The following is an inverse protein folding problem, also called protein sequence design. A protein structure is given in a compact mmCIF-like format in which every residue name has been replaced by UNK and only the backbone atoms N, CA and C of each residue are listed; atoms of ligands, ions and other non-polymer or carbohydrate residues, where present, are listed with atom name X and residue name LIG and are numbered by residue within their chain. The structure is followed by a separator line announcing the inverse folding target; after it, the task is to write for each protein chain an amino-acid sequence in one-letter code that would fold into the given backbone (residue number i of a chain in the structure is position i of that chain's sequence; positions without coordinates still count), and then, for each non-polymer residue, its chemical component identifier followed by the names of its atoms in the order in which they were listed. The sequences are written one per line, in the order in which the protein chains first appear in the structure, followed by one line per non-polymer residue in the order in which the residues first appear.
data_IF_874534041432
#
_entry.id   IF_874534041432
#
_cell.length_a   1.000
_cell.length_b   1.000
_cell.length_c   1.000
_cell.angle_alpha   90.00
_cell.angle_beta   90.00
_cell.angle_gamma   90.00
#
_symmetry.space_group_name_H-M   'P 1'
#
loop_
_entity.id
_entity.type
_entity.pdbx_description
1 polymer ?
#
# COMPACT_ATOMS: atom_id res chain seq x y z
N UNK A 1 0.11 -0.44 15.90
CA UNK A 1 -1.59 0.23 15.55
C UNK A 1 -1.44 0.82 16.96
N UNK A 2 -0.83 1.05 17.75
CA UNK A 2 -1.35 1.96 19.04
C UNK A 2 -1.52 3.69 18.77
N UNK A 3 -1.03 3.93 17.68
CA UNK A 3 -0.89 5.38 17.38
C UNK A 3 -2.65 5.37 16.71
N UNK A 4 -2.88 4.18 16.40
CA UNK A 4 -4.37 4.42 15.27
C UNK A 4 -5.29 4.07 16.58
N UNK A 5 -5.17 3.37 17.28
CA UNK A 5 -6.08 3.19 18.55
C UNK A 5 -6.19 4.19 19.71
N UNK A 6 -4.91 4.83 20.04
CA UNK A 6 -4.78 6.60 20.96
C UNK A 6 -5.69 7.25 19.98
N UNK A 7 -5.69 7.32 18.83
CA UNK A 7 -6.74 8.02 17.86
C UNK A 7 -7.75 7.57 17.75
N UNK A 8 -8.22 6.68 18.17
CA UNK A 8 -10.05 5.91 17.66
C UNK A 8 -10.01 6.04 15.95
N UNK A 9 -8.70 5.82 15.35
CA UNK A 9 -8.54 5.47 13.65
C UNK A 9 -8.40 4.15 13.23
N UNK A 10 -8.40 3.77 11.83
CA UNK A 10 -8.37 2.51 11.14
C UNK A 10 -6.68 2.88 10.65
N UNK A 11 -5.94 2.05 11.23
CA UNK A 11 -3.89 2.47 10.64
C UNK A 11 -4.13 1.68 9.72
N UNK A 12 -5.22 0.98 8.61
CA UNK A 12 -4.61 0.79 7.23
C UNK A 12 -4.97 1.82 6.36
N UNK A 13 -5.78 3.06 6.85
CA UNK A 13 -6.48 4.41 6.02
C UNK A 13 -4.48 4.67 5.65
N UNK A 14 -4.14 5.07 7.05
CA UNK A 14 -2.84 5.57 7.03
C UNK A 14 -1.64 5.28 5.79
N UNK A 15 -1.93 3.66 5.96
CA UNK A 15 -0.96 2.81 4.98
C UNK A 15 -1.70 2.53 3.36
N UNK A 16 -2.99 2.74 3.13
CA UNK A 16 -3.38 2.71 1.86
C UNK A 16 -3.57 4.12 1.21
N UNK A 17 -3.18 4.94 1.64
CA UNK A 17 -3.21 6.44 1.37
C UNK A 17 -2.61 7.58 1.84
N UNK A 18 -2.05 6.85 2.77
CA UNK A 18 -0.86 7.86 3.18
C UNK A 18 0.35 8.21 2.38
N UNK A 19 1.04 9.16 2.03
CA UNK A 19 1.96 9.98 1.32
C UNK A 19 3.44 10.02 2.40
N UNK A 20 4.19 10.50 1.58
CA UNK A 20 5.21 11.13 2.41
C UNK A 20 6.22 9.99 3.33
N UNK A 21 6.27 8.51 3.13
CA UNK A 21 7.02 7.56 3.67
C UNK A 21 8.33 7.62 2.94
N UNK A 22 8.52 8.48 1.72
CA UNK A 22 9.79 8.28 0.64
C UNK A 22 10.29 7.00 0.45
N UNK A 23 9.19 5.77 0.77
CA UNK A 23 9.92 4.51 0.27
C UNK A 23 9.62 4.06 -1.29
N UNK A 24 10.27 3.31 -1.74
CA UNK A 24 10.19 2.58 -3.04
C UNK A 24 9.12 1.44 -3.20
N UNK A 25 8.53 1.37 -4.60
CA UNK A 25 7.45 0.66 -4.78
C UNK A 25 8.12 0.25 -6.29
N UNK A 26 8.29 -1.57 -6.22
CA UNK A 26 8.81 -1.85 -7.34
C UNK A 26 8.12 -3.30 -7.78
N UNK A 27 8.34 -3.87 -8.78
CA UNK A 27 8.16 -5.04 -9.50
C UNK A 27 9.71 -6.15 -10.07
N UNK A 28 9.30 -6.81 -9.52
CA UNK A 28 10.66 -7.43 -10.41
C UNK A 28 10.24 -9.36 -11.01
N UNK A 29 11.17 -9.86 -11.49
CA UNK A 29 10.86 -11.22 -12.44
C UNK A 29 11.24 -12.36 -11.40
N UNK A 30 12.25 -12.15 -10.30
CA UNK A 30 13.12 -12.71 -9.87
C UNK A 30 12.95 -12.38 -8.31
N UNK A 31 13.73 -12.99 -7.22
CA UNK A 31 13.55 -12.58 -5.78
C UNK A 31 13.89 -11.05 -5.59
N UNK A 32 13.46 -10.76 -4.82
CA UNK A 32 13.22 -9.50 -4.22
C UNK A 32 14.85 -8.74 -3.63
N UNK A 33 15.74 -7.55 -4.09
CA UNK A 33 16.60 -7.74 -3.92
C UNK A 33 16.64 -7.40 -1.90
N UNK A 34 17.88 -7.51 -1.29
CA UNK A 34 17.73 -7.29 0.36
C UNK A 34 17.21 -5.77 0.60
N UNK A 35 16.44 -5.55 1.64
CA UNK A 35 15.73 -4.98 2.32
C UNK A 35 14.19 -4.99 1.50
N UNK A 36 13.99 -5.49 0.65
CA UNK A 36 12.59 -4.85 -0.20
C UNK A 36 12.07 -5.92 0.69
N UNK A 37 10.19 -5.89 0.86
CA UNK A 37 9.08 -6.99 1.11
C UNK A 37 8.15 -7.06 -0.20
N UNK A 38 8.41 -8.47 -0.23
CA UNK A 38 6.86 -8.77 -1.32
C UNK A 38 5.73 -8.49 -0.33
N UNK A 39 4.90 -7.70 -1.20
CA UNK A 39 3.64 -7.30 -0.57
C UNK A 39 2.59 -7.62 -1.60
N UNK A 40 3.01 -8.33 -2.56
CA UNK A 40 1.99 -8.67 -3.94
C UNK A 40 2.24 -9.48 -5.19
N UNK A 41 1.71 -9.34 -5.92
CA UNK A 41 2.19 -9.80 -7.18
C UNK A 41 1.48 -9.37 -8.26
N UNK A 42 2.42 -8.98 -9.47
CA UNK A 42 1.59 -8.81 -11.01
C UNK A 42 1.55 -9.69 -11.44
N UNK A 43 -0.08 -9.35 -12.34
CA UNK A 43 -0.79 -10.73 -12.89
C UNK A 43 -0.91 -9.72 -14.28
N UNK A 44 -1.73 -10.69 -14.95
CA UNK A 44 -2.01 -10.04 -16.13
C UNK A 44 -3.70 -9.33 -16.02
N UNK A 45 -4.22 -8.51 -16.27
CA UNK A 45 -5.30 -7.26 -16.03
C UNK A 45 -5.40 -6.28 -15.75
N UNK A 46 -6.28 -5.44 -15.45
CA UNK A 46 -6.01 -3.87 -15.53
C UNK A 46 -6.15 -3.57 -13.68
N UNK A 47 -6.03 -2.65 -12.86
CA UNK A 47 -6.42 -2.09 -12.00
C UNK A 47 -5.86 -2.51 -10.67
N UNK A 48 -6.16 -2.12 -9.41
CA UNK A 48 -4.98 -2.42 -7.94
C UNK A 48 -6.24 -3.60 -7.44
N UNK A 49 -5.60 -5.03 -7.16
CA UNK A 49 -6.62 -5.36 -5.53
C UNK A 49 -5.77 -5.64 -4.23
N UNK A 50 -6.72 -5.06 -3.05
CA UNK A 50 -5.84 -5.62 -1.99
C UNK A 50 -6.75 -7.26 -1.39
N UNK A 51 -6.07 -8.08 -1.19
CA UNK A 51 -6.75 -9.49 -1.35
C UNK A 51 -7.85 -10.21 -2.03
N UNK A 52 -7.55 -9.72 -2.68
CA UNK A 52 -8.24 -9.62 -4.23
C UNK A 52 -9.59 -9.09 -4.59
N UNK A 53 -9.98 -7.98 -3.55
CA UNK A 53 -11.17 -7.23 -3.53
C UNK A 53 -10.57 -5.70 -3.78
N UNK A 54 -11.03 -4.97 -4.32
CA UNK A 54 -11.42 -3.43 -4.69
C UNK A 54 -10.62 -3.11 -3.49
N UNK A 55 -9.41 -1.73 -3.22
CA UNK A 55 -9.06 -1.35 -1.79
C UNK A 55 -10.30 -0.52 -1.09
N UNK A 56 -10.19 -0.59 0.24
CA UNK A 56 -10.63 0.12 0.88
C UNK A 56 -11.18 1.82 0.66
N UNK A 57 -9.40 2.13 0.94
CA UNK A 57 -9.32 2.91 0.54
C UNK A 57 -8.49 3.34 -0.78
N UNK A 58 -8.80 4.29 -1.31
CA UNK A 58 -8.30 4.86 -2.65
C UNK A 58 -7.51 5.87 -3.03
N UNK A 59 -7.71 6.86 -2.07
CA UNK A 59 -7.30 8.39 -1.86
C UNK A 59 -5.67 8.39 -1.98
N UNK A 60 -5.34 9.78 -1.87
CA UNK A 60 -4.19 9.97 -1.58
C UNK A 60 -3.96 11.33 -1.92
N UNK A 61 -2.95 11.90 -1.53
CA UNK A 61 -2.37 13.27 -2.07
C UNK A 61 -2.59 14.05 -3.56
N UNK A 62 -3.61 14.73 -3.18
CA UNK A 62 -3.88 15.77 -4.79
C UNK A 62 -3.22 17.37 -4.73
N UNK A 63 -3.00 17.75 -5.38
CA UNK A 63 -2.58 19.37 -5.22
C UNK A 63 -3.70 20.35 -6.14
N UNK A 64 -4.64 20.01 -6.29
CA UNK A 64 -5.23 20.81 -6.14
C UNK A 64 -6.86 20.15 -6.13
#
# INVERSE_FOLDING_TARGET
AEAAELLGADPWEWVMSGGEDHTLLATTAGDPPSGFRSIGRVVRGDGVTIDGEDPKYTHGWVSF
#
